data_IF_337373426142
#
_entry.id   IF_337373426142
#
_cell.length_a   1.000
_cell.length_b   1.000
_cell.length_c   1.000
_cell.angle_alpha   90.00
_cell.angle_beta   90.00
_cell.angle_gamma   90.00
#
_symmetry.space_group_name_H-M   'P 1'
#
loop_
_entity.id
_entity.type
_entity.pdbx_description
1 polymer ?
#
# COMPACT_ATOMS: atom_id res chain seq x y z
N UNK A 1 4.55 -8.96 4.82
CA UNK A 1 5.47 -8.24 5.43
C UNK A 1 6.75 -8.92 5.10
N UNK A 2 7.31 -9.95 4.30
CA UNK A 2 8.31 -10.54 4.01
C UNK A 2 8.46 -9.99 2.34
N UNK A 3 7.42 -10.55 1.87
CA UNK A 3 7.05 -9.26 0.32
C UNK A 3 7.64 -8.72 0.28
N UNK A 4 6.75 -7.63 1.07
CA UNK A 4 7.32 -5.89 1.43
C UNK A 4 8.72 -5.50 1.48
N UNK A 5 9.15 -6.11 2.07
CA UNK A 5 10.56 -6.08 2.64
C UNK A 5 11.54 -6.54 1.25
N UNK A 6 11.00 -7.23 0.77
CA UNK A 6 11.75 -7.91 -0.07
C UNK A 6 12.11 -6.60 -1.14
N UNK A 7 10.69 -6.95 -1.53
CA UNK A 7 10.34 -6.09 -3.30
C UNK A 7 10.60 -4.11 -2.56
N UNK A 8 11.11 -3.54 -1.61
CA UNK A 8 11.13 -2.57 -1.40
C UNK A 8 10.08 -1.16 -2.10
N UNK A 9 9.36 -1.81 -3.32
CA UNK A 9 8.19 -0.88 -4.24
C UNK A 9 7.41 -1.82 -4.22
N UNK A 10 6.22 -0.69 -4.10
CA UNK A 10 4.56 -1.08 -4.49
C UNK A 10 4.39 -0.31 -5.54
N UNK A 11 3.69 -1.07 -6.51
CA UNK A 11 3.34 0.09 -7.39
C UNK A 11 1.61 0.05 -6.94
N UNK A 12 1.30 0.91 -7.46
CA UNK A 12 -0.04 1.57 -6.89
C UNK A 12 -1.04 2.06 -8.46
N UNK A 13 -2.03 1.19 -8.58
CA UNK A 13 -2.55 1.78 -9.84
C UNK A 13 -4.36 1.45 -10.02
N UNK A 14 -4.85 2.03 -10.97
CA UNK A 14 -6.34 1.81 -11.06
C UNK A 14 -6.68 1.40 -12.61
N UNK A 15 -7.58 0.98 -12.73
CA UNK A 15 -7.96 1.32 -14.51
C UNK A 15 -9.45 0.51 -14.12
N UNK A 16 -10.34 1.68 -15.18
CA UNK A 16 -11.82 0.63 -15.05
C UNK A 16 -11.86 -0.64 -15.94
N UNK A 17 -11.14 -0.62 -17.01
CA UNK A 17 -10.89 -1.82 -18.09
C UNK A 17 -10.19 -2.78 -17.46
N UNK A 18 -11.04 -4.01 -16.85
CA UNK A 18 -10.04 -4.87 -16.49
C UNK A 18 -9.12 -6.16 -17.07
N UNK A 19 -9.11 -6.04 -18.58
CA UNK A 19 -8.03 -6.44 -19.21
C UNK A 19 -6.73 -5.70 -18.81
N UNK A 20 -7.21 -4.01 -19.31
CA UNK A 20 -5.78 -3.39 -18.92
C UNK A 20 -5.38 -3.38 -17.61
N UNK A 21 -6.36 -3.53 -16.61
CA UNK A 21 -5.72 -3.96 -15.68
C UNK A 21 -4.91 -5.60 -15.36
N UNK A 22 -5.38 -6.19 -15.85
CA UNK A 22 -4.83 -7.50 -15.81
C UNK A 22 -3.72 -7.14 -16.28
N UNK A 23 -3.13 -6.76 -17.84
CA UNK A 23 -1.92 -6.56 -18.35
C UNK A 23 -1.49 -6.13 -17.19
N UNK A 24 -1.76 -4.68 -17.22
CA UNK A 24 -0.41 -4.04 -15.90
C UNK A 24 -0.19 -4.91 -14.57
N UNK A 25 -1.08 -5.66 -13.83
CA UNK A 25 -0.57 -6.80 -13.15
C UNK A 25 0.25 -7.65 -13.34
N UNK A 26 0.13 -8.11 -15.00
CA UNK A 26 1.04 -9.41 -15.29
C UNK A 26 2.56 -8.76 -15.59
N UNK A 27 2.41 -7.41 -16.16
CA UNK A 27 3.85 -6.74 -16.73
C UNK A 27 4.56 -6.35 -15.59
N UNK A 28 3.62 -5.63 -14.33
CA UNK A 28 4.70 -5.94 -13.20
C UNK A 28 5.30 -7.21 -12.59
N UNK A 29 4.69 -8.29 -12.67
CA UNK A 29 4.95 -9.61 -12.32
C UNK A 29 6.23 -10.21 -12.81
N UNK A 30 6.19 -10.11 -14.53
CA UNK A 30 7.20 -10.65 -15.28
C UNK A 30 8.33 -9.64 -14.53
N UNK A 31 8.11 -8.53 -14.76
CA UNK A 31 9.05 -7.61 -14.18
C UNK A 31 9.89 -7.50 -12.77
N UNK A 32 9.27 -9.02 -11.96
CA UNK A 32 9.53 -9.01 -10.73
C UNK A 32 9.15 -8.85 -9.59
N UNK A 33 7.80 -7.53 -9.43
CA UNK A 33 7.12 -7.49 -8.61
C UNK A 33 6.58 -8.73 -8.04
N UNK A 34 5.90 -8.84 -6.41
CA UNK A 34 5.45 -9.61 -5.98
C UNK A 34 4.68 -8.94 -4.88
N UNK A 35 4.20 -7.78 -4.92
CA UNK A 35 3.24 -7.22 -4.12
C UNK A 35 2.85 -6.12 -5.01
N UNK A 36 1.36 -6.08 -5.12
CA UNK A 36 0.52 -5.04 -5.81
C UNK A 36 -0.69 -4.14 -5.43
N UNK A 37 -1.01 -2.79 -5.46
CA UNK A 37 -2.00 -2.18 -4.80
C UNK A 37 -2.72 -1.15 -5.51
N UNK A 38 -4.08 -2.45 -6.02
CA UNK A 38 -4.95 -1.65 -6.71
C UNK A 38 -5.57 -1.10 -5.71
N UNK A 39 -5.81 0.48 -6.47
CA UNK A 39 -6.55 1.67 -5.76
C UNK A 39 -8.59 1.60 -5.83
N UNK A 40 -8.84 1.53 -5.01
CA UNK A 40 -10.48 2.05 -4.74
C UNK A 40 -10.98 3.42 -5.82
N UNK A 41 -10.58 4.05 -6.40
CA UNK A 41 -11.08 4.94 -7.00
C UNK A 41 -12.21 5.31 -8.29
N UNK A 42 -12.91 4.27 -8.08
CA UNK A 42 -14.39 4.48 -9.60
C UNK A 42 -14.86 4.22 -9.25
N UNK A 43 -16.39 4.25 -9.77
CA UNK A 43 -17.38 2.93 -9.77
C UNK A 43 -17.27 1.99 -10.09
N UNK A 44 -17.36 0.99 -9.89
CA UNK A 44 -17.44 -0.49 -9.83
C UNK A 44 -16.28 -0.99 -9.68
N UNK A 45 -15.19 -0.28 -9.08
CA UNK A 45 -14.17 -0.38 -8.82
C UNK A 45 -13.74 -2.30 -8.20
N UNK A 46 -14.40 -2.40 -7.08
CA UNK A 46 -14.58 -3.55 -6.89
C UNK A 46 -14.46 -4.78 -7.78
N UNK A 47 -15.65 -4.61 -8.96
CA UNK A 47 -15.57 -5.48 -9.78
C UNK A 47 -14.75 -5.85 -10.70
N UNK A 48 -14.05 -4.85 -11.18
CA UNK A 48 -12.54 -5.21 -11.38
C UNK A 48 -11.47 -5.72 -10.96
N UNK A 49 -11.28 -5.49 -9.32
CA UNK A 49 -10.46 -5.87 -8.16
C UNK A 49 -10.92 -7.35 -8.12
N UNK A 50 -11.70 -7.76 -8.00
CA UNK A 50 -12.21 -9.47 -8.59
C UNK A 50 -11.77 -9.96 -9.57
N UNK A 51 -12.09 -9.12 -10.44
CA UNK A 51 -12.03 -9.64 -11.95
C UNK A 51 -9.92 -10.09 -11.93
N UNK A 52 -9.52 -8.77 -11.32
CA UNK A 52 -8.06 -8.56 -10.78
C UNK A 52 -7.57 -10.35 -10.22
N UNK A 53 -8.00 -10.39 -9.25
CA UNK A 53 -7.99 -10.89 -8.22
C UNK A 53 -7.88 -12.37 -8.76
N UNK A 54 -9.12 -12.99 -9.36
CA UNK A 54 -8.82 -14.53 -10.17
C UNK A 54 -7.77 -14.17 -10.67
N UNK A 55 -7.53 -13.37 -11.79
CA UNK A 55 -6.43 -13.55 -12.62
C UNK A 55 -5.09 -13.83 -12.04
N UNK A 56 -4.77 -13.24 -10.84
CA UNK A 56 -3.15 -13.11 -10.25
C UNK A 56 -3.61 -14.87 -9.81
N UNK A 57 -4.80 -15.58 -8.73
CA UNK A 57 -4.56 -16.60 -8.52
C UNK A 57 -4.31 -17.78 -9.38
N UNK A 58 -4.26 -17.48 -10.72
CA UNK A 58 -4.41 -18.36 -11.86
C UNK A 58 -2.98 -18.07 -12.50
N UNK A 59 -2.49 -16.47 -12.72
CA UNK A 59 -1.33 -16.74 -13.35
C UNK A 59 -0.20 -15.38 -12.89
N UNK A 60 -0.26 -15.17 -11.70
CA UNK A 60 0.85 -14.97 -10.81
C UNK A 60 0.39 -14.91 -9.42
N UNK A 61 0.83 -16.54 -9.46
CA UNK A 61 0.27 -17.03 -7.58
C UNK A 61 1.06 -16.52 -6.63
N UNK A 62 2.29 -16.14 -6.84
CA UNK A 62 2.84 -15.94 -5.56
C UNK A 62 2.96 -14.43 -5.23
N UNK A 63 2.46 -13.34 -6.32
CA UNK A 63 1.98 -11.66 -6.24
C UNK A 63 0.73 -11.90 -5.14
N UNK A 64 1.01 -10.93 -3.81
CA UNK A 64 0.32 -10.58 -3.36
C UNK A 64 -0.69 -8.69 -3.24
N UNK A 65 -1.80 -9.09 -4.12
CA UNK A 65 -2.43 -8.12 -4.42
C UNK A 65 -3.53 -7.71 -3.26
N UNK A 66 -3.52 -6.27 -3.13
CA UNK A 66 -4.16 -5.55 -1.95
C UNK A 66 -4.75 -4.38 -2.34
N UNK A 67 -5.70 -3.56 -1.48
CA UNK A 67 -6.31 -2.59 -1.64
C UNK A 67 -6.37 -1.46 -1.09
N UNK A 68 -6.07 -0.37 -2.06
CA UNK A 68 -5.70 1.15 -1.66
C UNK A 68 -7.18 1.77 -1.54
N UNK A 69 -6.97 2.80 -1.08
CA UNK A 69 -7.88 4.25 -0.92
C UNK A 69 -9.02 3.94 -0.07
N UNK A 70 -8.90 3.10 0.93
CA UNK A 70 -10.19 2.86 1.69
C UNK A 70 -10.39 3.55 3.02
N UNK A 71 -10.88 3.85 2.88
CA UNK A 71 -11.41 4.91 4.09
C UNK A 71 -12.34 4.65 4.93
N UNK A 72 -12.79 3.07 5.15
CA UNK A 72 -13.95 3.17 6.06
C UNK A 72 -13.77 1.18 6.01
N UNK A 73 -14.62 0.83 7.14
CA UNK A 73 -14.23 -0.74 7.50
C UNK A 73 -15.41 -1.41 6.20
N UNK A 74 -16.30 -1.11 6.25
CA UNK A 74 -17.66 -1.47 5.32
C UNK A 74 -16.57 -1.76 4.03
N UNK A 75 -16.29 -1.17 3.36
CA UNK A 75 -15.57 -1.08 2.03
C UNK A 75 -14.29 -1.93 2.18
N UNK A 76 -13.21 -2.02 3.33
CA UNK A 76 -12.49 -2.93 3.53
C UNK A 76 -13.00 -4.22 3.51
N UNK A 77 -14.17 -4.83 4.22
CA UNK A 77 -14.85 -6.09 4.42
C UNK A 77 -14.93 -6.62 2.92
N UNK A 78 -15.60 -5.68 2.25
CA UNK A 78 -15.56 -5.83 0.81
C UNK A 78 -14.85 -6.34 -0.16
N UNK A 79 -13.47 -5.90 0.49
CA UNK A 79 -12.36 -6.32 -0.42
C UNK A 79 -11.60 -7.28 0.25
N UNK A 80 -11.40 -7.31 1.76
CA UNK A 80 -11.03 -8.62 2.00
C UNK A 80 -11.91 -9.86 1.52
N UNK A 81 -13.39 -9.71 1.32
CA UNK A 81 -13.87 -10.68 0.97
C UNK A 81 -13.56 -11.51 0.01
N UNK A 82 -13.28 -10.23 -1.09
CA UNK A 82 -12.88 -10.69 -2.37
C UNK A 82 -11.65 -11.26 -2.54
N UNK A 83 -10.62 -11.55 -1.44
CA UNK A 83 -9.38 -12.23 -1.60
C UNK A 83 -8.21 -10.97 -1.32
N UNK A 84 -8.84 -9.73 -1.16
CA UNK A 84 -7.52 -8.77 -0.72
C UNK A 84 -6.37 -8.84 0.57
N UNK A 85 -5.27 -9.23 0.14
CA UNK A 85 -3.78 -9.73 0.43
C UNK A 85 -3.51 -8.84 1.52
N UNK A 86 -3.62 -7.15 1.85
CA UNK A 86 -3.51 -6.28 2.89
C UNK A 86 -4.56 -4.63 2.56
N UNK A 87 -4.76 -3.94 3.08
CA UNK A 87 -5.71 -3.07 2.96
C UNK A 87 -4.59 -1.90 3.35
N UNK A 88 -4.88 -0.40 2.60
CA UNK A 88 -3.84 0.74 2.35
C UNK A 88 -5.14 1.34 1.98
N UNK A 89 -5.36 2.51 3.51
CA UNK A 89 -5.81 3.67 3.51
C UNK A 89 -5.03 5.00 3.60
N UNK A 90 -5.70 6.45 2.99
CA UNK A 90 -5.41 7.22 2.40
C UNK A 90 -5.40 8.41 4.27
N UNK A 91 -5.69 7.39 5.18
CA UNK A 91 -5.60 8.37 6.58
C UNK A 91 -5.75 7.00 7.54
N UNK A 92 -5.42 7.29 8.65
CA UNK A 92 -6.42 6.23 9.56
C UNK A 92 -7.30 6.06 10.19
N UNK A 93 -8.27 4.86 9.93
CA UNK A 93 -9.33 4.54 10.64
C UNK A 93 -9.15 3.04 11.98
N UNK A 94 -9.55 3.94 12.81
CA UNK A 94 -9.32 2.51 14.07
C UNK A 94 -10.67 1.37 13.47
N UNK A 95 -11.66 1.77 13.07
CA UNK A 95 -12.53 0.52 12.38
C UNK A 95 -12.06 -0.65 11.47
N UNK A 96 -11.33 0.29 10.93
CA UNK A 96 -10.90 -0.55 9.71
C UNK A 96 -10.00 -1.43 9.98
N UNK A 97 -8.99 -0.41 11.01
CA UNK A 97 -7.81 -1.50 12.04
C UNK A 97 -8.37 -2.69 12.76
N UNK A 98 -9.51 -2.54 13.61
CA UNK A 98 -9.95 -2.94 14.22
C UNK A 98 -10.53 -4.66 13.16
N UNK A 99 -11.21 -4.24 12.35
CA UNK A 99 -11.91 -5.25 10.67
C UNK A 99 -10.65 -5.95 10.22
N UNK A 100 -9.36 -5.16 10.24
CA UNK A 100 -8.53 -6.14 9.59
C UNK A 100 -7.60 -7.29 10.48
N UNK A 101 -7.67 -6.70 11.75
CA UNK A 101 -6.85 -7.46 12.49
C UNK A 101 -7.87 -8.45 12.76
N UNK A 102 -8.96 -8.35 13.10
CA UNK A 102 -9.97 -9.29 13.21
C UNK A 102 -10.02 -10.98 12.36
N UNK A 103 -9.72 -9.79 10.93
CA UNK A 103 -9.57 -10.98 10.07
C UNK A 103 -7.85 -11.37 9.20
N UNK A 104 -6.96 -10.80 10.30
CA UNK A 104 -5.97 -11.11 10.10
C UNK A 104 -5.37 -10.73 8.95
N UNK A 105 -5.23 -9.63 8.42
CA UNK A 105 -5.02 -9.00 6.98
C UNK A 105 -4.49 -7.80 7.68
N UNK A 106 -3.43 -7.55 7.05
CA UNK A 106 -2.70 -6.22 7.41
C UNK A 106 -3.31 -5.06 7.11
N UNK A 107 -3.36 -4.03 7.90
CA UNK A 107 -3.83 -3.25 7.72
C UNK A 107 -2.45 -1.47 7.40
N UNK A 108 -2.48 -0.85 6.46
CA UNK A 108 -1.66 0.35 6.29
C UNK A 108 -2.18 1.83 6.28
N UNK A 109 -2.19 2.26 7.11
CA UNK A 109 -2.79 3.77 7.23
C UNK A 109 -2.40 4.86 6.80
N UNK A 110 -2.83 5.91 5.76
CA UNK A 110 -2.16 6.88 5.52
C UNK A 110 -1.87 7.91 7.37
N UNK A 111 -0.83 8.18 7.22
CA UNK A 111 -0.67 9.27 8.48
C UNK A 111 -0.15 10.61 8.75
N UNK A 112 -0.17 11.97 9.14
CA UNK A 112 0.42 12.78 8.56
C UNK A 112 1.14 13.20 9.81
N UNK A 113 0.90 12.56 10.78
CA UNK A 113 1.61 13.05 12.32
C UNK A 113 2.57 11.61 12.96
N UNK A 114 3.76 12.04 13.73
CA UNK A 114 3.97 11.09 14.74
C UNK A 114 2.69 10.34 15.12
N UNK A 115 1.83 11.28 15.79
CA UNK A 115 0.92 10.62 17.06
C UNK A 115 0.09 9.76 15.89
N UNK A 116 -0.52 10.02 14.80
CA UNK A 116 -0.96 9.09 14.05
C UNK A 116 -0.41 8.00 14.09
N UNK A 117 0.95 8.09 13.35
CA UNK A 117 1.93 6.42 13.29
C UNK A 117 1.73 6.03 14.75
N UNK A 118 2.20 6.68 15.87
CA UNK A 118 1.81 5.98 17.23
C UNK A 118 0.54 5.26 17.72
N UNK A 119 -0.73 5.85 17.28
CA UNK A 119 -1.91 5.03 17.44
C UNK A 119 -2.14 4.26 16.54
N UNK A 120 -1.60 4.25 15.10
CA UNK A 120 -1.92 3.18 14.35
C UNK A 120 -0.93 2.12 14.80
N UNK A 121 -0.17 1.87 15.19
CA UNK A 121 0.73 0.73 16.17
C UNK A 121 0.26 0.37 16.84
N UNK A 122 -0.62 1.44 18.05
CA UNK A 122 -1.14 0.93 19.06
C UNK A 122 -2.30 0.00 18.58
N UNK A 123 -3.10 0.28 17.70
CA UNK A 123 -4.33 -0.37 16.77
C UNK A 123 -3.61 -1.74 16.58
N UNK A 124 -2.65 -2.15 15.82
CA UNK A 124 -1.64 -3.61 15.63
C UNK A 124 -1.15 -3.17 14.00
N UNK A 125 -1.23 -1.82 13.66
CA UNK A 125 -0.60 -1.73 12.17
C UNK A 125 0.74 -1.75 12.00
N UNK A 126 1.88 -2.87 11.89
CA UNK A 126 2.62 -3.31 11.28
C UNK A 126 3.51 -1.97 10.55
N UNK A 127 3.16 -1.44 9.55
CA UNK A 127 3.31 -0.62 8.72
C UNK A 127 2.37 0.54 8.88
N UNK A 128 2.90 1.64 9.09
CA UNK A 128 2.10 2.72 8.44
C UNK A 128 2.67 3.73 7.05
N UNK A 129 1.79 4.36 6.98
CA UNK A 129 1.51 5.03 5.28
C UNK A 129 1.89 6.48 6.04
N UNK A 130 3.44 7.29 5.46
CA UNK A 130 3.90 8.71 5.55
C UNK A 130 2.65 8.92 3.99
N UNK A 131 1.60 10.18 4.04
CA UNK A 131 0.53 10.05 2.73
C UNK A 131 -0.02 11.83 3.42
N UNK A 132 0.44 12.90 2.56
CA UNK A 132 1.38 12.45 1.03
C UNK A 132 2.52 12.64 1.03
N UNK A 133 3.63 11.91 0.48
CA UNK A 133 4.96 11.41 1.15
C UNK A 133 5.69 13.22 0.19
N UNK A 134 5.25 13.89 -0.65
CA UNK A 134 5.68 14.85 -1.48
C UNK A 134 5.23 16.41 -0.34
N UNK A 135 4.48 16.23 0.30
CA UNK A 135 4.73 17.36 1.65
C UNK A 135 5.33 17.17 2.37
N UNK A 136 5.62 16.02 3.26
CA UNK A 136 6.37 15.46 4.25
C UNK A 136 7.71 15.73 3.96
N UNK A 137 8.13 15.30 3.04
CA UNK A 137 9.16 14.86 2.42
C UNK A 137 10.20 13.67 3.10
N UNK A 138 11.35 13.67 2.65
CA UNK A 138 12.00 12.78 3.61
C UNK A 138 12.71 13.18 4.91
N UNK A 139 12.87 14.11 4.80
CA UNK A 139 13.40 14.79 6.05
C UNK A 139 12.22 14.59 6.96
N UNK A 140 11.06 14.54 7.53
CA UNK A 140 10.09 13.97 7.82
C UNK A 140 9.89 12.63 8.43
N UNK A 141 10.21 11.54 7.64
CA UNK A 141 10.62 10.40 8.01
C UNK A 141 11.95 9.79 8.54
N UNK A 142 12.67 10.86 8.41
CA UNK A 142 14.38 10.69 9.02
C UNK A 142 14.13 11.40 10.49
N UNK A 143 13.28 12.19 10.58
CA UNK A 143 13.03 13.17 12.15
C UNK A 143 12.31 12.51 13.22
N UNK A 144 11.34 11.17 12.32
CA UNK A 144 10.33 10.54 13.10
C UNK A 144 11.36 8.98 13.61
N UNK A 145 11.97 8.69 12.16
CA UNK A 145 12.99 7.05 12.87
C UNK A 145 14.10 7.86 13.97
N UNK A 146 14.26 8.98 14.16
CA UNK A 146 15.27 9.00 15.01
C UNK A 146 14.80 8.95 16.66
N UNK A 147 13.90 9.45 16.97
CA UNK A 147 12.75 8.77 18.28
C UNK A 147 12.30 7.13 17.95
N UNK A 148 11.70 6.76 17.09
CA UNK A 148 10.87 5.83 17.03
C UNK A 148 11.78 4.36 15.63
N UNK A 149 13.02 4.34 15.99
CA UNK A 149 13.51 3.43 15.37
C UNK A 149 13.16 1.96 15.03
N UNK A 150 12.10 1.57 15.81
CA UNK A 150 11.00 0.25 15.39
C UNK A 150 10.02 0.31 14.32
N UNK A 151 9.86 1.75 14.08
CA UNK A 151 8.58 1.85 12.90
C UNK A 151 9.07 1.58 11.42
N UNK A 152 7.88 0.84 10.97
CA UNK A 152 8.26 0.52 9.39
C UNK A 152 7.21 1.32 8.79
N UNK A 153 7.74 2.18 7.87
CA UNK A 153 7.54 3.74 7.09
C UNK A 153 6.98 3.18 5.76
N UNK A 154 5.92 2.82 5.03
CA UNK A 154 5.72 3.03 3.86
C UNK A 154 5.43 4.73 3.04
N UNK A 155 5.98 4.90 2.55
CA UNK A 155 5.82 6.13 1.71
C UNK A 155 5.20 5.74 0.14
N UNK A 156 4.27 7.55 0.06
CA UNK A 156 3.33 7.25 -0.83
C UNK A 156 3.28 8.72 -1.09
N UNK A 157 3.29 9.00 -2.84
CA UNK A 157 3.18 10.68 -2.73
C UNK A 157 4.67 11.05 -3.35
N UNK A 158 4.94 11.61 -4.49
CA UNK A 158 6.00 12.35 -4.35
C UNK A 158 7.21 11.14 -4.92
N UNK A 159 7.09 9.84 -4.48
CA UNK A 159 8.05 8.61 -5.15
C UNK A 159 7.79 8.62 -6.67
N UNK A 160 8.91 8.59 -7.04
CA UNK A 160 9.36 8.15 -8.45
C UNK A 160 10.47 7.39 -8.54
N UNK A 161 10.28 6.13 -9.97
CA UNK A 161 11.37 5.60 -10.17
C UNK A 161 12.89 6.04 -10.63
N UNK A 162 13.33 6.96 -10.16
CA UNK A 162 14.88 7.48 -10.27
C UNK A 162 15.36 7.13 -9.26
N UNK A 163 16.32 6.60 -8.99
CA UNK A 163 17.44 6.33 -8.60
C UNK A 163 17.77 7.24 -7.29
N UNK A 164 18.39 8.49 -7.60
CA UNK A 164 18.35 9.60 -6.83
C UNK A 164 16.92 9.50 -5.36
N UNK A 165 15.81 9.75 -6.44
CA UNK A 165 14.40 10.15 -5.36
C UNK A 165 14.27 8.30 -4.63
N UNK A 166 15.07 7.67 -4.92
CA UNK A 166 14.84 6.43 -4.35
C UNK A 166 15.69 6.16 -3.03
N UNK A 167 16.59 6.65 -3.68
CA UNK A 167 17.81 6.46 -2.46
C UNK A 167 17.81 7.46 -1.19
N UNK A 168 16.99 9.24 -1.89
CA UNK A 168 16.46 10.05 -0.25
C UNK A 168 15.18 9.02 0.27
N UNK A 169 14.43 8.43 -0.22
CA UNK A 169 13.46 7.59 1.06
C UNK A 169 14.16 6.67 2.00
N UNK A 170 14.69 5.77 1.27
CA UNK A 170 15.34 4.90 1.95
C UNK A 170 16.62 5.20 2.82
N UNK A 171 17.36 6.51 2.39
CA UNK A 171 18.42 6.87 2.96
C UNK A 171 17.82 7.28 4.45
N UNK A 172 16.30 7.83 4.21
CA UNK A 172 15.61 8.51 5.72
C UNK A 172 15.07 7.31 6.13
N UNK A 173 14.73 6.48 5.95
CA UNK A 173 14.76 5.19 6.45
C UNK A 173 12.96 4.39 6.22
N UNK A 174 12.63 5.02 4.95
CA UNK A 174 11.37 4.62 4.61
C UNK A 174 11.57 2.37 4.50
N UNK A 175 10.87 2.31 5.11
CA UNK A 175 10.79 0.45 4.73
C UNK A 175 10.40 -0.12 3.27
N UNK A 176 9.40 0.56 2.92
CA UNK A 176 9.12 0.75 1.22
C UNK A 176 8.13 1.76 0.72
N UNK A 177 8.46 2.05 -0.43
CA UNK A 177 7.40 3.11 -1.25
C UNK A 177 6.45 2.01 -1.97
N UNK A 178 5.30 3.89 -2.14
CA UNK A 178 4.52 3.29 -3.25
C UNK A 178 4.65 4.25 -4.08
N UNK A 179 4.54 3.68 -5.49
CA UNK A 179 4.95 4.30 -6.48
C UNK A 179 4.02 4.13 -7.67
N UNK A 180 2.96 5.39 -7.78
CA UNK A 180 1.67 5.31 -8.76
C UNK A 180 1.62 6.26 -9.86
N UNK A 181 1.15 7.08 -10.02
CA UNK A 181 0.99 8.45 -11.62
C UNK A 181 2.67 8.68 -12.05
N UNK A 182 3.69 8.02 -11.41
CA UNK A 182 4.85 8.67 -11.63
C UNK A 182 5.82 7.30 -12.46
N UNK A 183 5.04 6.05 -12.40
CA UNK A 183 5.18 4.92 -12.84
C UNK A 183 4.52 4.09 -14.21
N UNK A 184 3.34 4.56 -14.42
CA UNK A 184 2.22 4.40 -14.92
C UNK A 184 2.05 5.56 -16.32
#
# INVERSE_FOLDING_TARGET
MTKMAASGMIPVFYHPCQETACQVIQACYDGGVRVFEFTNRGDFAHEVFAHCMQYVQEHCPDMALGVGSVVDSPTAALYIQMGACFVVGPLLNADVARLCNRRQIPYIPGCGSVSEIGTAQELGCEITKVFPGDVYGPAFVKGMMAPCPWSRIMVTGGVAPEEENLRGWFHAGAFCVGIGSKLF
#
